data_IF_529207631618
#
_entry.id   IF_529207631618
#
_cell.length_a   1.000
_cell.length_b   1.000
_cell.length_c   1.000
_cell.angle_alpha   90.00
_cell.angle_beta   90.00
_cell.angle_gamma   90.00
#
_symmetry.space_group_name_H-M   'P 1'
#
loop_
_entity.id
_entity.type
_entity.pdbx_description
1 polymer ?
#
# COMPACT_ATOMS: atom_id res chain seq x y z
N UNK A 1 38.04 -53.48 32.76
CA UNK A 1 38.06 -51.53 32.48
C UNK A 1 36.34 -51.36 31.79
N UNK A 2 35.31 -50.96 32.49
CA UNK A 2 34.59 -50.15 32.26
C UNK A 2 34.42 -48.93 31.83
N UNK A 3 34.43 -48.48 30.66
CA UNK A 3 34.19 -47.18 29.49
C UNK A 3 32.68 -47.12 29.80
N UNK A 4 32.42 -46.14 30.89
CA UNK A 4 31.12 -45.36 30.90
C UNK A 4 30.69 -44.27 30.04
N UNK A 5 29.83 -44.48 28.80
CA UNK A 5 29.71 -43.27 27.64
C UNK A 5 29.04 -42.22 28.92
N UNK A 6 29.36 -40.92 28.46
CA UNK A 6 28.89 -40.16 28.31
C UNK A 6 27.99 -39.52 27.26
N UNK A 7 26.33 -39.31 27.85
CA UNK A 7 25.48 -38.65 26.58
C UNK A 7 25.29 -37.45 26.83
N UNK A 8 26.00 -36.43 25.90
CA UNK A 8 25.52 -35.11 26.21
C UNK A 8 24.12 -34.98 25.39
N UNK A 9 23.10 -34.79 26.57
CA UNK A 9 21.89 -34.10 25.55
C UNK A 9 21.88 -32.91 25.18
N UNK A 10 21.49 -32.48 24.32
CA UNK A 10 21.31 -30.99 23.49
C UNK A 10 20.03 -30.66 24.09
N UNK A 11 19.96 -30.17 24.62
CA UNK A 11 18.60 -28.77 24.70
C UNK A 11 18.24 -28.23 23.91
N UNK A 12 18.17 -27.98 22.91
CA UNK A 12 17.55 -27.46 21.81
C UNK A 12 16.66 -26.28 22.34
N UNK A 13 17.79 -25.40 22.72
CA UNK A 13 17.14 -23.82 23.17
C UNK A 13 16.43 -23.01 21.93
N UNK A 14 15.54 -23.22 21.84
CA UNK A 14 14.49 -22.09 20.74
C UNK A 14 14.39 -21.11 21.38
N UNK A 15 16.05 -19.90 20.42
CA UNK A 15 15.88 -18.53 21.03
C UNK A 15 14.47 -18.27 20.28
N UNK A 16 13.66 -17.02 21.48
CA UNK A 16 12.45 -16.50 20.46
C UNK A 16 13.18 -15.83 19.50
N UNK A 17 12.60 -16.40 17.78
CA UNK A 17 13.06 -15.04 17.37
C UNK A 17 12.43 -13.44 17.73
N UNK A 18 13.97 -12.47 18.34
CA UNK A 18 13.31 -11.50 17.82
C UNK A 18 12.92 -10.97 16.79
N UNK A 19 11.59 -10.37 16.76
CA UNK A 19 11.09 -10.17 15.68
C UNK A 19 12.00 -8.69 15.28
N UNK A 20 12.47 -9.10 13.97
CA UNK A 20 13.41 -7.92 13.17
C UNK A 20 12.00 -7.11 13.11
N UNK A 21 12.35 -5.50 13.34
CA UNK A 21 11.42 -4.38 12.94
C UNK A 21 10.46 -4.58 11.78
N UNK A 22 9.30 -4.83 11.36
CA UNK A 22 8.92 -5.48 10.46
C UNK A 22 8.28 -6.25 10.19
N UNK A 23 8.33 -7.31 11.64
CA UNK A 23 7.71 -8.82 11.23
C UNK A 23 6.22 -8.96 12.06
N UNK A 24 5.32 -9.11 11.45
CA UNK A 24 4.00 -9.14 11.76
C UNK A 24 3.62 -10.78 11.13
N UNK A 25 2.60 -11.52 11.89
CA UNK A 25 2.00 -12.38 11.70
C UNK A 25 1.82 -12.79 9.84
N UNK A 26 1.63 -12.07 8.90
CA UNK A 26 2.00 -12.26 7.76
C UNK A 26 3.17 -11.74 7.39
N UNK A 27 4.48 -11.69 7.79
CA UNK A 27 5.45 -11.51 7.20
C UNK A 27 6.29 -12.84 6.70
N UNK A 28 5.84 -13.78 6.86
CA UNK A 28 6.62 -15.09 6.45
C UNK A 28 6.40 -15.04 4.72
N UNK A 29 7.92 -15.01 3.81
CA UNK A 29 8.17 -15.12 2.75
C UNK A 29 7.52 -13.83 2.19
N UNK A 30 6.97 -12.94 2.30
CA UNK A 30 7.25 -11.80 1.97
C UNK A 30 8.26 -11.24 1.35
N UNK A 31 8.05 -10.41 -0.18
CA UNK A 31 9.02 -9.91 -0.85
C UNK A 31 8.66 -8.43 -0.85
N UNK A 32 8.37 -8.03 -0.03
CA UNK A 32 8.01 -6.56 -0.05
C UNK A 32 9.38 -5.77 0.17
N UNK A 33 9.28 -4.45 -0.03
CA UNK A 33 9.95 -3.77 0.38
C UNK A 33 10.06 -3.20 1.49
N UNK A 34 10.95 -2.54 2.79
CA UNK A 34 10.22 -1.76 3.58
C UNK A 34 10.41 -0.30 3.12
N UNK A 35 9.23 0.94 3.39
CA UNK A 35 9.81 1.93 2.95
C UNK A 35 10.02 2.66 4.76
N UNK A 36 10.60 2.28 5.28
CA UNK A 36 10.61 2.78 6.89
C UNK A 36 9.37 3.91 7.28
N UNK A 37 8.12 3.19 7.37
CA UNK A 37 7.13 3.73 7.49
C UNK A 37 7.19 3.49 8.68
N UNK A 38 6.61 4.38 9.88
CA UNK A 38 6.11 4.13 11.27
C UNK A 38 4.89 2.78 11.61
N UNK A 39 5.64 1.61 12.25
CA UNK A 39 4.26 0.53 12.51
C UNK A 39 4.62 0.05 11.38
N UNK A 40 5.04 0.01 10.33
CA UNK A 40 4.95 -0.64 9.24
C UNK A 40 5.41 -2.30 9.93
N UNK A 41 4.67 -3.42 9.15
CA UNK A 41 4.99 -4.91 8.94
C UNK A 41 5.17 -5.55 7.56
N UNK A 42 6.07 -6.27 7.23
CA UNK A 42 5.44 -7.21 5.66
C UNK A 42 4.70 -8.03 5.77
N UNK A 43 4.05 -8.20 5.17
CA UNK A 43 2.73 -8.68 4.83
C UNK A 43 2.00 -9.28 3.85
N UNK A 44 2.13 -10.89 3.63
CA UNK A 44 1.50 -11.73 2.33
C UNK A 44 0.76 -12.61 3.02
N UNK A 45 -0.65 -12.19 2.22
CA UNK A 45 -1.20 -12.96 2.24
C UNK A 45 -2.46 -13.73 1.56
N UNK A 46 -3.42 -14.19 1.43
CA UNK A 46 -4.23 -14.70 0.44
C UNK A 46 -5.83 -13.54 0.82
N UNK A 47 -6.31 -13.18 -0.58
CA UNK A 47 -7.37 -12.42 -0.39
C UNK A 47 -8.03 -12.34 -1.16
N UNK A 48 -9.55 -11.97 -1.19
CA UNK A 48 -10.74 -11.39 -2.22
C UNK A 48 -10.59 -9.78 -2.47
N UNK A 49 -10.35 -9.33 -3.74
CA UNK A 49 -10.30 -8.02 -4.20
C UNK A 49 -11.64 -7.43 -4.74
N UNK A 50 -11.77 -6.69 -3.90
CA UNK A 50 -13.20 -6.07 -4.10
C UNK A 50 -13.34 -3.96 -3.77
N UNK A 51 -14.41 -3.20 -3.92
CA UNK A 51 -13.98 -1.74 -3.86
C UNK A 51 -15.48 -1.81 -2.16
N UNK A 52 -14.66 -0.82 -1.60
CA UNK A 52 -15.05 -0.54 -0.64
C UNK A 52 -16.31 -0.07 -0.18
N UNK A 53 -16.96 0.48 -1.24
CA UNK A 53 -18.23 1.02 -1.50
C UNK A 53 -19.04 -0.38 -1.67
N UNK A 54 -18.98 -1.41 -2.68
CA UNK A 54 -19.66 -2.65 -2.25
C UNK A 54 -19.39 -3.17 -1.95
N UNK A 55 -18.28 -3.35 -0.71
CA UNK A 55 -17.95 -4.42 0.52
C UNK A 55 -19.19 -3.76 1.40
N UNK A 56 -19.08 -2.60 2.38
CA UNK A 56 -19.63 -1.82 2.93
C UNK A 56 -21.34 -1.87 3.19
N UNK A 57 -21.91 -1.70 1.48
CA UNK A 57 -23.20 -1.41 1.17
C UNK A 57 -23.81 -1.94 0.21
N UNK A 58 -22.60 -3.08 -0.54
CA UNK A 58 -23.47 -3.89 -1.54
C UNK A 58 -24.03 -2.96 -2.79
N UNK A 59 -23.20 -1.89 -2.99
CA UNK A 59 -23.07 -1.03 -4.06
C UNK A 59 -22.32 -1.30 -5.40
N UNK A 60 -22.29 -2.41 -6.11
CA UNK A 60 -21.32 -2.93 -6.71
C UNK A 60 -21.20 -2.95 -7.99
N UNK A 61 -20.59 -1.92 -8.59
CA UNK A 61 -20.40 -1.71 -9.98
C UNK A 61 -19.54 -2.50 -10.78
N UNK A 62 -20.02 -2.60 -12.29
CA UNK A 62 -18.76 -3.74 -12.92
C UNK A 62 -17.42 -3.17 -12.84
N UNK A 63 -16.25 -3.94 -12.33
CA UNK A 63 -14.95 -4.15 -12.66
C UNK A 63 -14.66 -3.41 -11.34
N UNK A 64 -15.52 -3.17 -10.47
CA UNK A 64 -15.12 -2.17 -9.03
C UNK A 64 -15.12 -0.93 -9.52
N UNK A 65 -15.82 -0.13 -10.50
CA UNK A 65 -15.43 1.00 -10.93
C UNK A 65 -14.58 1.32 -11.15
N UNK A 66 -13.45 0.38 -11.99
CA UNK A 66 -12.46 0.36 -12.85
C UNK A 66 -11.16 1.00 -12.31
N UNK A 67 -11.07 1.19 -11.22
CA UNK A 67 -10.18 1.60 -10.35
C UNK A 67 -10.23 2.79 -10.06
N UNK A 68 -11.56 4.02 -10.23
CA UNK A 68 -11.75 5.05 -9.65
C UNK A 68 -12.55 5.14 -8.18
N UNK A 69 -12.77 3.57 -7.66
CA UNK A 69 -13.39 3.64 -6.09
C UNK A 69 -12.15 3.43 -5.58
N UNK A 70 -12.31 3.56 -4.08
CA UNK A 70 -11.19 3.17 -3.21
C UNK A 70 -11.05 1.83 -3.14
N UNK A 71 -10.03 0.90 -3.31
CA UNK A 71 -10.18 -0.62 -3.36
C UNK A 71 -9.58 -1.10 -1.84
N UNK A 72 -10.50 -2.51 -1.63
CA UNK A 72 -9.88 -2.82 -0.65
C UNK A 72 -9.50 -3.96 -1.03
N UNK A 73 -8.85 -4.96 0.33
CA UNK A 73 -8.92 -6.64 -0.06
C UNK A 73 -9.30 -7.24 1.18
N UNK A 74 -10.17 -8.04 1.23
CA UNK A 74 -10.67 -9.18 1.74
C UNK A 74 -9.56 -10.42 2.62
N UNK A 75 -8.98 -9.89 3.72
CA UNK A 75 -7.86 -10.93 3.52
C UNK A 75 -8.95 -12.45 4.50
N UNK A 76 -8.62 -13.58 3.35
CA UNK A 76 -9.25 -14.57 3.69
C UNK A 76 -8.91 -15.49 5.27
N UNK A 77 -8.12 -15.33 6.01
CA UNK A 77 -7.67 -15.62 7.02
C UNK A 77 -9.06 -15.12 8.61
N UNK A 78 -9.32 -14.31 8.56
CA UNK A 78 -10.01 -13.31 9.47
C UNK A 78 -10.76 -12.24 8.79
N UNK A 79 -11.66 -12.50 7.59
CA UNK A 79 -12.07 -11.64 6.59
C UNK A 79 -12.06 -10.27 7.33
N UNK A 80 -10.85 -10.01 7.53
CA UNK A 80 -10.38 -8.17 7.66
C UNK A 80 -10.76 -7.44 6.73
N UNK A 81 -11.59 -6.17 6.50
CA UNK A 81 -11.03 -5.61 5.08
C UNK A 81 -9.67 -4.54 5.70
N UNK A 82 -9.08 -4.49 4.14
CA UNK A 82 -8.10 -3.73 4.73
C UNK A 82 -8.09 -2.90 3.34
N UNK A 83 -8.65 -1.10 3.64
CA UNK A 83 -8.13 -0.25 2.79
C UNK A 83 -6.55 -0.34 1.96
N UNK A 84 -6.79 -0.17 0.38
CA UNK A 84 -5.47 -0.22 -0.23
C UNK A 84 -4.99 1.37 -0.52
N UNK A 85 -4.34 1.93 0.66
CA UNK A 85 -3.93 3.08 0.35
C UNK A 85 -2.97 3.36 -0.47
N UNK A 86 -1.93 2.75 -0.96
CA UNK A 86 -1.12 2.79 -1.67
C UNK A 86 -0.09 1.85 -2.39
N UNK A 87 -0.04 1.99 -3.84
CA UNK A 87 0.78 0.19 -4.40
C UNK A 87 2.38 0.71 -4.15
N UNK A 88 2.96 -0.14 -5.58
CA UNK A 88 4.27 -0.01 -5.59
C UNK A 88 4.83 1.11 -6.52
N UNK A 89 4.09 2.07 -6.92
CA UNK A 89 4.63 3.62 -7.50
C UNK A 89 5.06 3.91 -6.74
N UNK A 90 6.18 5.29 -7.23
CA UNK A 90 6.87 5.78 -6.04
C UNK A 90 5.63 7.15 -6.01
N UNK A 91 5.89 8.31 -5.09
CA UNK A 91 4.84 9.58 -5.21
C UNK A 91 3.39 9.23 -4.56
N UNK A 92 3.47 8.49 -3.12
CA UNK A 92 2.22 8.36 -2.78
C UNK A 92 1.11 7.71 -4.00
N UNK A 93 1.19 7.05 -4.88
CA UNK A 93 0.24 6.64 -5.63
C UNK A 93 -0.18 5.41 -5.26
N UNK A 94 -1.98 5.14 -5.94
CA UNK A 94 -2.85 4.28 -4.98
C UNK A 94 -2.87 2.81 -5.91
N UNK A 95 -2.77 1.88 -5.66
CA UNK A 95 -3.34 0.84 -6.42
C UNK A 95 -4.35 0.69 -6.94
N UNK A 96 -5.34 1.16 -7.16
CA UNK A 96 -6.66 1.11 -7.33
C UNK A 96 -7.13 0.53 -8.58
N UNK A 97 -6.13 1.21 -9.93
CA UNK A 97 -6.55 0.88 -11.25
C UNK A 97 -5.85 -0.55 -11.25
N UNK A 98 -4.36 -1.35 -10.57
CA UNK A 98 -3.79 -2.68 -11.11
C UNK A 98 -5.05 -3.76 -9.95
N UNK A 99 -5.59 -2.78 -8.82
CA UNK A 99 -6.50 -3.68 -8.22
C UNK A 99 -7.91 -4.28 -8.96
N UNK A 100 -8.95 -3.24 -9.58
CA UNK A 100 -9.86 -3.48 -10.46
C UNK A 100 -9.79 -4.45 -11.28
N UNK A 101 -8.43 -4.76 -11.58
CA UNK A 101 -7.75 -6.06 -12.69
C UNK A 101 -8.48 -7.25 -12.45
N UNK A 102 -8.07 -7.13 -10.97
CA UNK A 102 -8.58 -8.38 -9.94
C UNK A 102 -9.87 -8.25 -9.79
N UNK A 103 -11.23 -7.88 -9.95
CA UNK A 103 -12.02 -7.38 -9.09
C UNK A 103 -12.63 -8.79 -9.17
N UNK A 104 -13.57 -8.71 -7.88
CA UNK A 104 -13.66 -10.39 -8.20
C UNK A 104 -13.56 -11.68 -7.67
N UNK A 105 -11.97 -11.71 -7.83
CA UNK A 105 -11.19 -12.85 -7.58
C UNK A 105 -10.19 -12.59 -6.62
N UNK A 106 -9.76 -14.27 -6.28
CA UNK A 106 -9.00 -14.46 -4.88
C UNK A 106 -7.71 -14.20 -5.33
N UNK A 107 -6.86 -13.70 -4.70
CA UNK A 107 -5.61 -13.14 -4.69
C UNK A 107 -4.37 -13.49 -3.83
N UNK A 108 -3.90 -13.44 -4.16
CA UNK A 108 -2.40 -13.44 -3.05
C UNK A 108 -1.45 -11.48 -3.68
N UNK A 109 -1.42 -11.20 -2.19
CA UNK A 109 -1.33 -9.64 -2.35
C UNK A 109 -0.15 -9.96 -1.30
N UNK A 110 1.44 -9.21 -1.02
CA UNK A 110 2.86 -8.70 -0.93
C UNK A 110 2.64 -7.41 -0.47
N UNK A 111 3.07 -6.80 0.61
CA UNK A 111 2.91 -5.63 0.54
C UNK A 111 3.03 -4.88 2.48
N UNK A 112 2.81 -3.80 2.85
CA UNK A 112 3.12 -3.43 4.07
C UNK A 112 2.12 -3.20 5.02
N UNK A 113 1.72 -3.83 5.92
CA UNK A 113 0.84 -3.54 6.55
C UNK A 113 1.23 -2.16 7.64
N UNK A 114 0.29 -0.88 7.64
CA UNK A 114 0.92 0.03 8.20
C UNK A 114 0.19 0.40 9.44
N UNK A 115 0.72 0.84 10.74
CA UNK A 115 -0.40 1.13 11.39
C UNK A 115 0.07 1.16 13.03
N UNK A 116 0.10 1.30 13.82
CA UNK A 116 0.75 1.24 15.16
C UNK A 116 -0.67 1.61 16.17
N UNK A 117 -0.90 0.35 16.87
CA UNK A 117 -2.27 0.14 17.52
C UNK A 117 -1.72 1.70 18.94
N UNK A 118 -0.57 2.25 19.46
CA UNK A 118 -0.22 3.03 20.44
C UNK A 118 -0.79 4.72 19.77
N UNK A 119 -1.06 4.50 18.37
CA UNK A 119 -0.96 6.14 17.71
C UNK A 119 -2.36 5.64 17.07
N UNK A 120 -3.39 4.64 17.42
CA UNK A 120 -4.73 4.30 17.49
C UNK A 120 -5.06 3.67 18.48
N UNK A 121 -5.09 4.45 19.32
CA UNK A 121 -5.46 3.36 20.82
C UNK A 121 -6.99 2.93 21.05
N UNK A 122 -6.90 1.81 20.75
CA UNK A 122 -8.61 0.78 20.82
C UNK A 122 -9.45 0.59 19.73
N UNK A 123 -8.37 1.03 18.40
CA UNK A 123 -8.90 1.07 17.23
C UNK A 123 -7.79 -0.17 16.36
N UNK A 124 -6.47 0.10 16.63
CA UNK A 124 -5.55 -0.62 15.77
C UNK A 124 -5.69 -0.94 14.49
N UNK A 125 -6.47 -0.05 13.77
CA UNK A 125 -6.68 0.02 12.36
C UNK A 125 -5.29 -0.04 11.53
N UNK A 126 -4.94 -1.00 10.52
CA UNK A 126 -3.95 -0.88 9.57
C UNK A 126 -4.28 -0.59 8.70
N UNK A 127 -3.88 0.26 7.60
CA UNK A 127 -3.82 0.29 5.82
C UNK A 127 -2.92 -0.69 5.38
N UNK A 128 -3.19 -1.06 4.07
CA UNK A 128 -2.08 -2.01 3.49
C UNK A 128 -1.84 -0.92 2.75
N UNK A 129 0.04 -1.23 2.09
CA UNK A 129 0.59 -0.67 0.82
C UNK A 129 0.87 -1.82 0.07
N UNK A 130 -0.08 -2.35 -0.53
CA UNK A 130 -0.16 -3.78 -1.49
C UNK A 130 1.19 -3.39 -3.15
N UNK A 131 2.82 -4.32 -2.77
CA UNK A 131 3.83 -4.17 -3.78
C UNK A 131 3.53 -4.76 -4.91
N UNK A 132 3.09 -6.07 -4.75
CA UNK A 132 3.03 -7.11 -5.48
C UNK A 132 1.46 -7.98 -5.69
N UNK A 133 0.89 -8.62 -6.68
CA UNK A 133 -0.19 -8.90 -6.35
C UNK A 133 0.09 -10.17 -7.58
N UNK A 134 -1.15 -11.54 -7.28
CA UNK A 134 -1.03 -12.70 -8.29
C UNK A 134 -2.26 -13.09 -7.79
N UNK A 135 -2.59 -13.65 -9.24
CA UNK A 135 -4.24 -14.91 -9.04
C UNK A 135 -3.76 -16.05 -7.98
N UNK A 136 -4.88 -16.15 -7.16
CA UNK A 136 -4.41 -17.69 -6.21
C UNK A 136 -4.12 -18.81 -7.48
N UNK A 137 -3.25 -19.44 -6.87
CA UNK A 137 -2.32 -20.76 -7.92
C UNK A 137 -1.79 -20.25 -8.99
N UNK A 138 -1.24 -18.76 -9.01
CA UNK A 138 -0.51 -18.37 -10.28
C UNK A 138 0.82 -18.19 -9.84
N UNK A 139 1.94 -18.46 -10.76
CA UNK A 139 3.34 -18.07 -9.93
C UNK A 139 3.42 -16.84 -10.42
N UNK A 140 3.00 -16.11 -10.87
CA UNK A 140 3.43 -14.80 -11.76
C UNK A 140 3.05 -13.56 -10.77
N UNK A 141 4.48 -13.06 -10.20
CA UNK A 141 3.79 -11.62 -8.83
C UNK A 141 3.95 -10.65 -10.40
N UNK A 142 3.15 -9.58 -10.14
CA UNK A 142 2.37 -8.50 -10.83
C UNK A 142 2.88 -7.23 -9.70
N UNK A 143 3.55 -6.37 -10.28
CA UNK A 143 3.44 -4.95 -9.80
C UNK A 143 2.19 -3.85 -9.60
N UNK A 144 2.07 -3.87 -8.73
CA UNK A 144 0.92 -2.58 -8.36
C UNK A 144 1.63 -1.19 -8.52
N UNK A 145 1.97 -1.05 -9.88
CA UNK A 145 2.62 0.43 -10.15
C UNK A 145 2.02 1.05 -11.28
N UNK A 146 0.63 0.69 -11.78
CA UNK A 146 -0.12 1.17 -12.85
C UNK A 146 -0.53 2.37 -13.04
N UNK A 147 -0.64 3.03 -11.81
CA UNK A 147 -0.97 4.77 -11.25
C UNK A 147 -1.02 5.33 -12.71
N UNK A 148 0.51 5.54 -12.61
CA UNK A 148 1.22 6.64 -13.60
C UNK A 148 0.99 6.61 -14.91
N UNK A 149 1.09 5.05 -15.27
CA UNK A 149 0.84 5.03 -17.16
C UNK A 149 -0.75 5.63 -17.14
N UNK A 150 -1.94 5.03 -16.26
CA UNK A 150 -3.03 5.03 -16.40
C UNK A 150 -3.48 6.67 -16.43
N UNK A 151 -2.57 7.27 -15.59
CA UNK A 151 -2.57 8.91 -15.64
C UNK A 151 -2.23 9.69 -17.07
N UNK A 152 -0.96 9.00 -17.58
CA UNK A 152 -0.36 9.06 -18.76
C UNK A 152 -1.38 9.11 -20.16
N UNK A 153 -2.12 8.09 -19.90
CA UNK A 153 -3.31 7.86 -20.78
C UNK A 153 -4.51 8.90 -21.08
N UNK A 154 -4.75 9.43 -19.47
CA UNK A 154 -5.64 10.16 -19.34
C UNK A 154 -5.16 11.53 -20.01
N UNK A 155 -4.15 11.87 -19.37
CA UNK A 155 -3.57 13.34 -19.72
C UNK A 155 -2.52 13.24 -20.96
N UNK A 156 -2.63 12.87 -22.44
CA UNK A 156 -1.49 12.95 -23.42
C UNK A 156 -0.89 14.04 -23.65
N UNK A 157 -1.54 15.26 -23.30
CA UNK A 157 -0.83 16.58 -23.05
C UNK A 157 0.03 16.99 -21.95
N UNK A 158 -0.22 16.21 -20.91
CA UNK A 158 0.61 16.64 -19.65
C UNK A 158 2.26 16.35 -19.99
N UNK A 159 3.35 16.34 -21.05
CA UNK A 159 4.09 16.14 -21.23
C UNK A 159 5.52 16.73 -20.73
N UNK A 160 6.63 16.19 -20.63
CA UNK A 160 7.08 16.53 -19.53
C UNK A 160 8.42 15.95 -18.99
N UNK A 161 9.28 16.36 -18.06
CA UNK A 161 10.11 15.44 -17.07
C UNK A 161 9.40 15.97 -15.70
N UNK A 162 9.87 14.80 -14.83
CA UNK A 162 10.04 15.05 -13.63
C UNK A 162 8.72 14.22 -12.75
N UNK A 163 8.18 14.57 -11.73
CA UNK A 163 7.07 14.28 -10.87
C UNK A 163 5.79 14.53 -11.75
N UNK A 164 4.92 13.53 -11.55
CA UNK A 164 3.13 13.63 -12.39
C UNK A 164 2.49 14.68 -12.18
N UNK A 165 2.55 14.86 -10.51
CA UNK A 165 1.67 16.01 -10.15
C UNK A 165 2.16 17.18 -10.36
N UNK A 166 3.43 17.19 -10.98
CA UNK A 166 3.63 18.75 -11.36
C UNK A 166 3.03 19.21 -12.91
N UNK A 167 2.64 18.49 -13.65
CA UNK A 167 2.06 18.73 -14.68
C UNK A 167 0.69 17.76 -15.06
N UNK A 168 0.06 17.41 -13.59
CA UNK A 168 -1.58 17.15 -13.68
C UNK A 168 -2.26 18.41 -13.95
N UNK A 169 -3.34 18.70 -14.81
CA UNK A 169 -3.73 19.96 -15.27
C UNK A 169 -4.89 20.00 -14.30
N UNK A 170 -5.18 18.58 -13.01
CA UNK A 170 -6.22 19.65 -11.95
C UNK A 170 -5.08 19.84 -10.58
N UNK A 171 -4.16 19.83 -10.87
CA UNK A 171 -3.41 20.21 -9.86
C UNK A 171 -3.14 21.61 -9.85
N UNK A 172 -2.71 21.51 -11.56
CA UNK A 172 -1.98 22.89 -12.01
C UNK A 172 -3.50 23.94 -12.13
N UNK A 173 -4.42 23.46 -12.09
CA UNK A 173 -5.80 24.20 -12.10
C UNK A 173 -6.36 24.31 -10.62
N UNK A 174 -5.60 23.88 -9.83
CA UNK A 174 -6.11 24.34 -8.09
C UNK A 174 -4.81 25.33 -7.95
N UNK A 175 -4.12 24.66 -8.17
CA UNK A 175 -2.36 26.12 -7.69
C UNK A 175 -3.27 27.74 -8.39
N UNK A 176 -3.51 27.47 -9.99
CA UNK A 176 -4.08 28.61 -10.48
C UNK A 176 -5.40 29.27 -9.59
N UNK A 177 -6.08 28.44 -9.00
CA UNK A 177 -6.99 28.96 -8.31
C UNK A 177 -6.72 29.80 -7.11
N UNK A 178 -5.59 28.68 -5.96
CA UNK A 178 -5.83 29.49 -4.90
C UNK A 178 -3.86 29.47 -4.64
N UNK A 179 -3.00 29.63 -5.30
CA UNK A 179 -1.77 29.40 -5.04
C UNK A 179 -1.38 28.13 -4.77
N UNK A 180 0.00 28.13 -4.62
CA UNK A 180 1.16 26.99 -4.19
C UNK A 180 0.77 26.61 -3.00
N UNK A 181 0.39 27.65 -2.00
CA UNK A 181 -0.01 27.00 -0.49
C UNK A 181 -1.50 26.70 -0.37
N UNK A 182 -2.67 26.48 -0.87
CA UNK A 182 -3.81 26.75 -1.33
C UNK A 182 -4.42 27.95 -0.18
N UNK A 183 -3.86 28.89 0.44
CA UNK A 183 -4.54 29.55 1.25
C UNK A 183 -4.75 31.35 0.26
N UNK A 184 -4.56 31.81 -0.79
CA UNK A 184 -5.04 32.31 -2.07
C UNK A 184 -3.60 33.26 -2.70
N UNK A 185 -3.60 33.59 -3.88
CA UNK A 185 -2.92 33.86 -4.40
C UNK A 185 -2.08 35.40 -3.65
N UNK A 186 -2.32 35.71 -3.21
CA UNK A 186 -1.84 37.32 -2.13
C UNK A 186 -1.37 36.72 -1.23
N UNK A 187 -1.43 35.82 -0.80
CA UNK A 187 -0.59 34.80 0.41
C UNK A 187 0.46 34.36 -0.23
N UNK A 188 0.79 34.01 -1.03
CA UNK A 188 1.74 33.20 -1.53
C UNK A 188 2.35 34.34 -2.00
N UNK A 189 1.98 35.44 -3.44
CA UNK A 189 2.89 36.29 -3.47
C UNK A 189 3.50 37.43 -2.65
N UNK A 190 2.90 37.52 -1.20
CA UNK A 190 3.40 38.57 0.32
C UNK A 190 4.67 37.41 0.40
N UNK A 191 4.52 36.20 0.75
CA UNK A 191 5.15 35.07 1.32
C UNK A 191 6.53 35.04 -0.24
N UNK A 192 6.47 35.13 -0.86
CA UNK A 192 7.62 34.78 -2.12
C UNK A 192 8.05 36.34 -1.82
N UNK A 193 7.20 37.40 -2.09
CA UNK A 193 8.19 38.98 -1.32
C UNK A 193 9.07 38.78 -0.27
N UNK A 194 8.54 37.81 0.51
CA UNK A 194 9.54 38.28 1.99
C UNK A 194 10.53 36.93 2.05
N UNK A 195 10.37 36.23 0.92
CA UNK A 195 11.36 34.95 0.81
C UNK A 195 11.80 34.39 -0.22
N UNK A 196 12.08 34.96 -0.98
CA UNK A 196 12.55 34.91 -2.46
C UNK A 196 13.58 35.17 -2.32
N UNK A 197 15.03 34.27 -1.86
CA UNK A 197 16.58 34.55 -2.36
C UNK A 197 16.66 34.73 -4.06
#
# INVERSE_FOLDING_TARGET
MKKLAMLLMMSAIASPALSEDGEGPYSANSQAKSWSLFGEEKARFEARVTDALCELTGDCPDDCGGGERPMVVMRKDDNKMLIVNKGGAPNFTGANYRLSEYCGQDVEVDGLLVGDPDLTPGIGAKVYQVQLIRATGSDEWVKTNLYTKQWAKKYPEAKGKGPWFKRDPNVKAEIAKTGYFGIGLEADKKWLEENAE
#
